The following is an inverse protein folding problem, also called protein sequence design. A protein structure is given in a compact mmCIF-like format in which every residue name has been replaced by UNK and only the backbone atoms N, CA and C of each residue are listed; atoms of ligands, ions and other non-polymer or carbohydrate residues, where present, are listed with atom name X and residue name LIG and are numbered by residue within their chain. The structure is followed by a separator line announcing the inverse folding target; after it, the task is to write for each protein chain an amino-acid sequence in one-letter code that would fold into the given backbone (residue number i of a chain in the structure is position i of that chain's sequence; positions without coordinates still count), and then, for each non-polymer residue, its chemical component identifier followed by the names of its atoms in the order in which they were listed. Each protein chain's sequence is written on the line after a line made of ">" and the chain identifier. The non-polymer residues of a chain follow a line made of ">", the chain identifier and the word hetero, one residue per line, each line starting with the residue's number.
data_IF_777308145430
#
_entry.id   IF_777308145430
#
_cell.length_a   1.000
_cell.length_b   1.000
_cell.length_c   1.000
_cell.angle_alpha   90.00
_cell.angle_beta   90.00
_cell.angle_gamma   90.00
#
_symmetry.space_group_name_H-M   'P 1'
#
loop_
_entity.id
_entity.type
_entity.pdbx_description
1 polymer ?
#
# COMPACT_ATOMS: atom_id res chain seq x y z
N UNK A 1 9.17 -13.03 0.11
CA UNK A 1 8.83 -13.10 -1.42
C UNK A 1 9.14 -11.35 -2.01
N UNK A 2 9.29 -11.56 -3.45
CA UNK A 2 10.01 -10.19 -3.99
C UNK A 2 9.06 -8.97 -3.63
N UNK A 3 7.80 -9.16 -3.17
CA UNK A 3 7.04 -7.76 -3.00
C UNK A 3 7.20 -7.37 -1.47
N UNK A 4 7.60 -8.24 -0.81
CA UNK A 4 7.94 -8.13 0.81
C UNK A 4 9.48 -7.11 0.63
N UNK A 5 10.19 -7.96 -0.43
CA UNK A 5 11.67 -7.01 -0.71
C UNK A 5 11.73 -5.38 -0.98
N UNK A 6 10.63 -5.31 -1.96
CA UNK A 6 10.23 -4.23 -2.48
C UNK A 6 9.89 -3.49 -1.29
N UNK A 7 8.94 -3.06 -0.47
CA UNK A 7 8.67 -2.56 0.85
C UNK A 7 9.58 -2.79 1.80
N UNK A 8 10.42 -3.18 1.70
CA UNK A 8 11.51 -3.68 3.20
C UNK A 8 11.98 -2.44 2.54
N UNK A 9 12.80 -2.40 1.34
CA UNK A 9 13.08 -1.38 0.75
C UNK A 9 12.81 0.32 0.65
N UNK A 10 11.41 0.10 0.99
CA UNK A 10 11.12 1.69 1.41
C UNK A 10 11.16 1.80 2.52
N UNK A 11 10.73 1.03 3.53
CA UNK A 11 10.58 1.06 4.64
C UNK A 11 12.07 1.06 5.26
N UNK A 12 13.54 1.07 4.92
CA UNK A 12 14.67 1.06 5.56
C UNK A 12 14.89 2.57 5.37
N UNK A 13 14.30 2.90 3.99
CA UNK A 13 14.54 3.95 4.05
C UNK A 13 13.74 5.12 4.88
N UNK A 14 12.27 4.74 5.02
CA UNK A 14 11.85 5.73 5.20
C UNK A 14 12.67 5.67 6.73
N UNK A 15 12.90 4.68 7.45
CA UNK A 15 13.74 4.78 8.94
C UNK A 15 15.08 5.87 8.85
N UNK A 16 15.76 5.72 7.72
CA UNK A 16 16.69 7.25 7.45
C UNK A 16 16.11 8.43 7.35
N UNK A 17 15.13 8.46 6.99
CA UNK A 17 14.31 10.19 7.14
C UNK A 17 14.15 10.37 8.60
N UNK A 18 14.08 9.41 9.02
CA UNK A 18 13.10 9.48 10.93
C UNK A 18 12.23 8.95 10.87
N UNK A 19 11.28 8.42 9.56
CA UNK A 19 10.02 7.82 10.01
C UNK A 19 10.00 6.10 10.15
N UNK A 20 9.01 6.02 11.30
CA UNK A 20 9.13 4.44 11.84
C UNK A 20 8.13 3.84 10.66
N UNK A 21 8.19 2.70 10.41
CA UNK A 21 7.28 2.16 9.81
C UNK A 21 7.22 0.61 10.44
N UNK A 22 5.69 -0.32 9.77
CA UNK A 22 5.53 -1.54 9.94
C UNK A 22 5.35 -2.05 8.83
N UNK A 23 5.50 -3.85 8.77
CA UNK A 23 4.83 -4.26 7.23
C UNK A 23 3.56 -4.84 7.93
N UNK A 24 2.79 -4.81 7.32
CA UNK A 24 1.11 -5.66 7.52
C UNK A 24 1.02 -6.64 6.29
N UNK A 25 1.70 -7.55 6.57
CA UNK A 25 1.02 -9.27 6.16
C UNK A 25 -0.23 -9.84 5.60
N UNK A 26 -0.42 -9.18 4.62
CA UNK A 26 -2.08 -10.75 4.89
C UNK A 26 -1.91 -11.75 4.99
N UNK A 27 -0.81 -12.58 5.23
CA UNK A 27 -0.63 -14.08 5.36
C UNK A 27 -0.97 -14.69 4.70
N UNK A 28 -1.88 -15.95 4.35
CA UNK A 28 -1.92 -17.12 3.52
C UNK A 28 -3.40 -17.34 4.12
N UNK A 29 -3.77 -17.12 5.20
CA UNK A 29 -5.49 -17.49 5.48
C UNK A 29 -6.18 -16.50 4.22
N UNK A 30 -7.63 -17.34 3.87
CA UNK A 30 -8.31 -16.36 2.96
C UNK A 30 -8.69 -14.95 3.60
N UNK A 31 -9.01 -13.92 2.68
CA UNK A 31 -9.88 -12.91 2.95
C UNK A 31 -10.88 -13.19 2.37
N UNK A 32 -12.08 -12.67 2.63
CA UNK A 32 -13.22 -12.46 2.40
C UNK A 32 -13.43 -11.28 1.19
N UNK A 33 -13.97 -11.60 -0.24
CA UNK A 33 -14.20 -9.97 -0.69
C UNK A 33 -15.66 -9.57 0.21
N UNK A 34 -16.11 -8.45 -0.62
CA UNK A 34 -16.94 -7.46 -0.16
C UNK A 34 -17.98 -7.85 -1.05
N UNK A 35 -18.91 -8.31 -0.31
CA UNK A 35 -20.45 -8.44 -0.73
C UNK A 35 -21.09 -7.16 -0.83
N UNK A 36 -21.27 -6.17 -0.47
CA UNK A 36 -21.68 -5.32 -0.46
C UNK A 36 -23.36 -5.00 0.46
N UNK A 37 -22.85 -5.67 1.38
CA UNK A 37 -24.12 -6.23 2.99
C UNK A 37 -24.81 -4.67 3.57
N UNK A 38 -24.15 -3.63 3.07
CA UNK A 38 -24.15 -2.45 3.97
C UNK A 38 -24.17 -2.58 5.43
N UNK A 39 -23.33 -3.45 6.10
CA UNK A 39 -23.48 -3.70 7.65
C UNK A 39 -22.30 -2.75 8.26
N UNK A 40 -21.30 -2.19 7.51
CA UNK A 40 -20.20 -1.22 8.33
C UNK A 40 -20.73 -0.25 8.91
N UNK A 41 -19.53 -0.34 10.03
CA UNK A 41 -19.70 0.65 11.57
C UNK A 41 -18.51 1.04 11.89
N UNK A 42 -18.33 2.04 12.54
CA UNK A 42 -17.55 3.20 12.96
C UNK A 42 -16.38 2.02 13.16
N UNK A 43 -16.75 0.76 13.89
CA UNK A 43 -15.83 -0.45 13.91
C UNK A 43 -15.18 -0.84 12.87
N UNK A 44 -15.49 -0.56 11.71
CA UNK A 44 -15.23 -1.14 10.61
C UNK A 44 -16.02 -2.36 9.88
N UNK A 45 -15.51 -3.59 8.92
CA UNK A 45 -16.02 -4.17 8.43
C UNK A 45 -16.98 -5.50 9.66
N UNK A 46 -18.38 -5.61 9.23
CA UNK A 46 -19.42 -6.73 9.98
C UNK A 46 -18.51 -8.16 10.05
N UNK A 47 -17.54 -8.02 9.07
CA UNK A 47 -17.09 -10.06 8.90
C UNK A 47 -15.33 -9.32 9.55
N UNK A 48 -15.56 -10.38 10.65
CA UNK A 48 -14.04 -10.06 11.46
C UNK A 48 -13.27 -11.35 11.72
N UNK A 49 -13.55 -11.92 10.99
CA UNK A 49 -12.76 -13.52 10.38
C UNK A 49 -11.24 -13.59 10.06
N UNK A 50 -10.72 -12.06 9.60
CA UNK A 50 -9.63 -11.95 8.98
C UNK A 50 -8.93 -10.87 9.29
N UNK A 51 -8.15 -10.13 8.59
CA UNK A 51 -7.20 -9.45 8.76
C UNK A 51 -7.59 -7.38 9.05
N UNK A 52 -8.92 -7.58 7.72
CA UNK A 52 -9.15 -6.34 7.64
C UNK A 52 -9.74 -5.39 8.98
N UNK A 53 -10.45 -5.46 9.86
CA UNK A 53 -10.64 -4.88 10.94
C UNK A 53 -9.55 -4.40 12.06
N UNK A 54 -8.30 -5.76 11.90
CA UNK A 54 -6.93 -5.52 12.73
C UNK A 54 -6.33 -4.50 11.63
N UNK A 55 -6.50 -3.91 10.59
CA UNK A 55 -5.58 -3.22 9.64
C UNK A 55 -6.06 -2.24 9.66
N UNK A 56 -7.68 -1.75 9.76
CA UNK A 56 -8.32 -0.71 10.23
C UNK A 56 -8.16 0.30 11.40
N UNK A 57 -7.59 -0.47 12.39
CA UNK A 57 -7.38 -0.09 14.06
C UNK A 57 -5.86 0.49 13.73
N UNK A 58 -5.00 0.05 13.13
CA UNK A 58 -3.34 0.42 12.15
C UNK A 58 -3.74 1.51 12.00
N UNK A 59 -4.63 2.06 10.99
CA UNK A 59 -4.89 2.57 9.76
C UNK A 59 -5.04 4.13 10.56
N UNK A 60 -5.90 4.09 11.64
CA UNK A 60 -6.26 5.45 12.26
C UNK A 60 -5.13 6.28 12.59
N UNK A 61 -4.14 4.83 13.52
CA UNK A 61 -2.92 5.48 14.02
C UNK A 61 -1.53 5.99 12.89
N UNK A 62 -1.59 5.64 11.37
CA UNK A 62 -0.72 5.64 10.67
C UNK A 62 -0.86 7.26 10.46
N UNK A 63 0.07 8.12 9.40
CA UNK A 63 0.54 8.86 8.85
C UNK A 63 0.57 8.78 7.45
N UNK A 64 1.06 7.34 6.81
CA UNK A 64 0.97 7.04 5.39
C UNK A 64 1.04 5.76 5.03
N UNK A 65 0.47 5.35 3.54
CA UNK A 65 0.41 4.19 3.48
C UNK A 65 0.92 3.51 2.02
N UNK A 66 1.90 2.00 2.21
CA UNK A 66 1.94 1.79 1.03
C UNK A 66 2.17 0.43 1.04
N UNK A 67 0.79 0.13 -0.63
CA UNK A 67 0.46 -1.03 -0.56
C UNK A 67 0.97 -2.03 -1.85
N UNK A 68 1.33 -2.87 -0.97
CA UNK A 68 2.23 -4.14 -2.07
C UNK A 68 1.64 -4.61 -2.82
N UNK A 69 1.95 -5.50 -3.76
CA UNK A 69 1.12 -6.49 -4.54
C UNK A 69 2.06 -7.25 -5.64
N UNK A 70 2.19 -8.45 -5.61
CA UNK A 70 2.52 -8.82 -6.80
C UNK A 70 1.61 -9.13 -8.14
N UNK A 71 1.98 -9.54 -9.08
CA UNK A 71 1.22 -9.38 -10.46
C UNK A 71 1.03 -10.52 -10.78
N UNK A 72 -0.22 -10.82 -10.91
CA UNK A 72 -1.07 -11.99 -11.77
C UNK A 72 -2.26 -11.68 -12.37
N UNK A 73 -1.65 -12.61 -13.69
CA UNK A 73 -2.65 -12.19 -14.71
C UNK A 73 -2.55 -10.62 -15.43
N UNK A 74 -1.51 -9.77 -14.95
CA UNK A 74 -1.18 -8.41 -15.57
C UNK A 74 -2.30 -7.85 -14.55
N UNK A 75 -3.01 -7.98 -13.29
CA UNK A 75 -3.70 -7.76 -12.56
C UNK A 75 -3.22 -7.36 -10.95
N UNK A 76 -3.35 -7.01 -10.17
CA UNK A 76 -2.94 -7.30 -8.82
C UNK A 76 -3.48 -7.60 -8.19
N UNK A 77 -3.10 -9.25 -7.13
CA UNK A 77 -3.35 -10.00 -6.49
C UNK A 77 -5.09 -10.07 -6.40
N UNK A 78 -5.75 -11.30 -6.60
CA UNK A 78 -6.99 -10.91 -6.25
C UNK A 78 -7.46 -10.76 -4.27
N UNK A 79 -5.90 -11.64 -3.75
CA UNK A 79 -6.25 -11.49 -1.63
C UNK A 79 -6.03 -9.82 -1.82
N UNK A 80 -5.28 -8.72 -2.36
CA UNK A 80 -5.27 -7.68 -2.13
C UNK A 80 -6.48 -6.71 -2.35
N UNK A 81 -6.86 -6.77 -3.58
CA UNK A 81 -8.41 -6.60 -3.96
C UNK A 81 -9.49 -6.88 -3.04
N UNK A 82 -9.25 -7.73 -2.44
CA UNK A 82 -10.68 -8.24 -1.23
C UNK A 82 -10.42 -7.67 -0.31
N UNK A 83 -9.32 -7.65 0.24
CA UNK A 83 -8.55 -6.61 0.96
C UNK A 83 -8.83 -5.01 1.32
N UNK A 84 -9.03 -4.11 0.10
CA UNK A 84 -8.78 -3.03 -0.33
C UNK A 84 -10.06 -2.71 -0.28
N UNK A 85 -10.66 -3.28 -0.85
CA UNK A 85 -12.36 -3.45 -1.28
C UNK A 85 -13.40 -3.13 0.13
N UNK A 86 -13.14 -4.14 0.95
CA UNK A 86 -13.63 -4.03 2.38
C UNK A 86 -13.13 -2.77 3.54
N UNK A 87 -11.76 -2.66 3.33
CA UNK A 87 -11.00 -1.63 4.23
C UNK A 87 -11.49 -0.07 4.17
N UNK A 88 -11.27 -0.15 2.94
CA UNK A 88 -11.74 1.54 2.30
C UNK A 88 -13.22 1.35 2.14
N UNK A 89 -14.36 0.46 1.36
CA UNK A 89 -15.95 0.72 1.90
C UNK A 89 -15.85 0.91 3.35
N UNK A 90 -15.34 -0.16 4.17
CA UNK A 90 -16.02 0.42 5.41
C UNK A 90 -15.51 1.57 6.15
N UNK A 91 -14.00 2.17 5.83
CA UNK A 91 -13.08 2.82 6.92
C UNK A 91 -12.96 4.11 6.37
N UNK A 92 -13.18 4.84 4.62
CA UNK A 92 -12.20 5.88 4.18
C UNK A 92 -11.49 6.81 4.73
N UNK A 93 -12.60 7.14 5.42
CA UNK A 93 -12.51 8.64 6.48
C UNK A 93 -11.17 7.99 7.37
N UNK A 94 -10.41 7.03 7.51
CA UNK A 94 -9.35 6.46 8.42
C UNK A 94 -8.08 7.09 7.51
N UNK A 95 -8.06 7.22 6.19
CA UNK A 95 -7.23 7.63 5.17
C UNK A 95 -7.02 8.57 4.62
N UNK A 96 -8.24 9.52 4.66
CA UNK A 96 -8.24 10.70 4.38
C UNK A 96 -7.16 11.57 4.72
N UNK A 97 -6.63 12.05 3.71
CA UNK A 97 -5.50 13.39 3.87
C UNK A 97 -4.25 13.47 4.11
N UNK A 98 -3.95 11.24 4.15
CA UNK A 98 -3.19 10.81 4.49
C UNK A 98 -1.97 10.35 3.34
N UNK A 99 -0.76 10.36 2.96
CA UNK A 99 -0.20 9.74 1.87
C UNK A 99 -0.04 8.73 1.14
N UNK A 100 -0.24 8.57 0.37
CA UNK A 100 -0.34 6.75 0.26
C UNK A 100 0.56 6.67 -1.35
N UNK A 101 0.87 5.17 -1.38
CA UNK A 101 1.67 4.98 -2.38
C UNK A 101 0.88 3.28 -2.94
N UNK A 102 1.33 2.92 -4.38
CA UNK A 102 1.12 1.09 -4.70
C UNK A 102 2.64 1.10 -4.89
N UNK A 103 2.92 -0.04 -4.75
CA UNK A 103 3.72 -1.13 -5.75
C UNK A 103 3.54 -1.96 -6.13
N UNK A 104 3.85 -2.05 -7.61
CA UNK A 104 3.69 -3.74 -8.31
C UNK A 104 4.74 -4.46 -8.61
N UNK A 105 4.79 -5.64 -7.89
CA UNK A 105 5.94 -6.36 -8.35
C UNK A 105 5.58 -7.28 -9.61
N UNK A 106 6.40 -7.78 -10.26
CA UNK A 106 6.21 -8.87 -11.33
C UNK A 106 7.41 -9.44 -11.89
N UNK A 107 6.98 -10.57 -12.68
CA UNK A 107 8.06 -11.03 -13.58
C UNK A 107 8.29 -10.19 -14.52
N UNK A 108 7.78 -9.90 -15.30
CA UNK A 108 7.79 -9.17 -16.66
C UNK A 108 6.85 -7.96 -16.38
N UNK A 109 5.86 -7.92 -17.07
CA UNK A 109 4.36 -7.13 -17.90
C UNK A 109 3.28 -7.08 -16.89
N UNK A 110 2.33 -6.49 -16.58
CA UNK A 110 1.60 -5.87 -15.68
C UNK A 110 1.96 -4.99 -15.01
N UNK A 111 2.87 -4.71 -14.45
CA UNK A 111 3.22 -4.03 -13.21
C UNK A 111 2.50 -2.29 -13.38
N UNK A 112 2.46 -1.43 -14.59
CA UNK A 112 1.57 -0.25 -14.66
C UNK A 112 -0.15 -0.45 -14.37
N UNK A 113 -0.43 -1.45 -14.91
CA UNK A 113 -1.40 -2.26 -15.03
C UNK A 113 -2.09 -2.03 -13.41
N UNK A 114 -1.53 -2.89 -12.91
CA UNK A 114 -1.70 -3.16 -11.28
C UNK A 114 -1.75 -1.97 -10.10
N UNK A 115 -0.49 -0.94 -10.66
CA UNK A 115 -0.18 0.35 -10.03
C UNK A 115 -1.34 1.48 -10.24
N UNK A 116 -1.89 1.29 -11.68
CA UNK A 116 -3.21 2.11 -11.49
C UNK A 116 -4.33 1.69 -10.76
N UNK A 117 -4.66 0.19 -10.63
CA UNK A 117 -5.71 -0.32 -9.64
C UNK A 117 -6.04 0.24 -8.65
N UNK A 118 -4.91 0.02 -7.90
CA UNK A 118 -4.79 0.44 -6.68
C UNK A 118 -4.79 1.50 -6.19
N UNK A 119 -4.31 3.01 -6.86
CA UNK A 119 -3.96 4.39 -6.96
C UNK A 119 -6.14 4.42 -7.08
N UNK A 120 -6.62 3.93 -7.74
CA UNK A 120 -8.32 4.49 -7.81
C UNK A 120 -8.42 4.29 -6.04
N UNK A 121 -7.94 3.49 -5.22
CA UNK A 121 -8.45 3.76 -3.78
C UNK A 121 -7.87 4.37 -3.32
N UNK A 122 -6.89 5.29 -3.45
CA UNK A 122 -6.31 6.45 -2.99
C UNK A 122 -7.09 7.30 -2.99
N UNK A 123 -6.91 7.64 -4.76
CA UNK A 123 -8.10 9.25 -5.57
C UNK A 123 -9.40 8.93 -4.68
N UNK A 124 -10.58 8.19 -5.04
CA UNK A 124 -11.95 8.54 -3.90
C UNK A 124 -11.54 8.86 -2.49
N UNK A 125 -10.18 8.29 -1.78
CA UNK A 125 -10.46 8.24 -0.08
C UNK A 125 -10.07 9.60 -0.33
N UNK A 126 -9.35 10.26 -0.91
CA UNK A 126 -9.00 11.92 -0.38
C UNK A 126 -7.56 11.71 -0.16
N UNK A 127 -6.94 10.78 -0.30
CA UNK A 127 -5.10 10.57 -0.35
C UNK A 127 -4.55 11.00 -1.19
N UNK A 128 -3.51 12.14 -0.62
CA UNK A 128 -2.46 12.41 -1.80
C UNK A 128 -1.15 10.90 -2.45
N UNK A 129 -1.38 11.23 -3.68
CA UNK A 129 -0.91 9.72 -4.26
C UNK A 129 0.84 10.30 -4.01
N UNK A 130 1.50 9.58 -3.67
CA UNK A 130 2.97 10.39 -3.70
C UNK A 130 3.49 9.06 -4.68
N UNK A 131 4.39 9.72 -5.77
CA UNK A 131 5.09 9.34 -7.18
C UNK A 131 6.71 9.22 -6.46
N UNK A 132 7.61 8.93 -7.43
CA UNK A 132 8.65 8.60 -7.28
C UNK A 132 9.43 8.84 -8.76
N UNK A 133 10.44 8.39 -8.99
CA UNK A 133 11.30 8.56 -10.10
C UNK A 133 10.74 8.16 -11.32
N UNK A 134 9.93 7.04 -11.30
CA UNK A 134 9.46 6.54 -12.43
C UNK A 134 8.41 5.99 -11.25
N UNK A 135 7.04 4.76 -12.06
CA UNK A 135 6.79 4.12 -11.49
C UNK A 135 7.15 3.42 -10.83
N UNK A 136 6.10 3.19 -10.01
CA UNK A 136 6.90 1.79 -8.71
C UNK A 136 6.45 1.09 -9.00
N UNK A 137 7.67 0.38 -9.45
CA UNK A 137 7.53 -0.75 -10.47
C UNK A 137 8.86 -2.02 -9.76
N UNK A 138 9.02 -2.92 -9.24
CA UNK A 138 9.75 -4.15 -9.15
C UNK A 138 10.14 -5.33 -9.78
N UNK A 139 10.81 -5.50 -10.65
CA UNK A 139 10.73 -6.68 -11.21
C UNK A 139 11.71 -8.12 -10.32
N UNK A 140 11.37 -9.29 -10.60
CA UNK A 140 12.03 -10.51 -9.78
C UNK A 140 11.25 -11.37 -10.41
N UNK A 141 11.56 -12.61 -10.71
CA UNK A 141 10.69 -14.58 -10.70
C UNK A 141 10.77 -14.86 -9.63
N UNK A 142 12.41 -15.19 -8.80
CA UNK A 142 12.20 -16.33 -8.13
C UNK A 142 12.66 -15.07 -6.88
N UNK A 143 11.93 -15.65 -5.52
CA UNK A 143 12.63 -14.85 -4.14
C UNK A 143 13.76 -14.14 -3.81
N UNK A 144 14.41 -13.37 -4.22
CA UNK A 144 15.40 -12.40 -4.09
C UNK A 144 15.63 -11.80 -5.16
N UNK A 145 14.90 -12.15 -6.44
CA UNK A 145 15.95 -11.45 -7.62
C UNK A 145 15.08 -9.95 -7.60
N UNK A 146 14.13 -9.61 -6.69
CA UNK A 146 13.85 -8.17 -6.50
C UNK A 146 15.25 -7.34 -6.13
N UNK A 147 15.60 -7.75 -4.96
CA UNK A 147 17.10 -7.07 -5.00
C UNK A 147 18.13 -6.80 -6.26
N UNK A 148 18.25 -7.57 -7.27
CA UNK A 148 19.03 -7.34 -8.54
C UNK A 148 18.01 -6.41 -8.89
N UNK A 149 16.82 -5.85 -9.07
CA UNK A 149 16.15 -5.24 -10.23
C UNK A 149 17.19 -3.43 -9.52
N UNK A 150 17.89 -3.22 -9.87
CA UNK A 150 18.33 -1.94 -9.79
C UNK A 150 17.96 -0.41 -9.24
N UNK A 151 17.53 -0.40 -10.40
CA UNK A 151 16.21 0.95 -10.72
C UNK A 151 15.32 0.51 -10.15
N UNK A 152 14.37 -0.62 -9.89
CA UNK A 152 13.27 -0.69 -8.89
C UNK A 152 13.75 -0.15 -7.76
N UNK A 153 14.65 -0.67 -7.29
CA UNK A 153 14.95 -0.54 -5.67
C UNK A 153 15.41 0.86 -5.36
N UNK A 154 15.63 1.73 -6.39
CA UNK A 154 16.33 3.09 -6.71
C UNK A 154 15.38 3.53 -6.36
N UNK A 155 13.87 3.35 -7.17
CA UNK A 155 12.54 3.54 -7.51
C UNK A 155 12.20 3.56 -6.02
N UNK A 156 12.32 2.72 -5.31
CA UNK A 156 11.62 2.39 -4.03
C UNK A 156 12.03 3.10 -3.11
N UNK A 157 13.31 3.58 -2.99
CA UNK A 157 14.31 4.72 -1.73
C UNK A 157 13.77 5.62 -2.02
N UNK A 158 13.96 6.28 -3.67
CA UNK A 158 13.07 7.81 -3.71
C UNK A 158 11.94 7.74 -3.27
N UNK A 159 10.64 6.80 -3.32
CA UNK A 159 9.46 6.76 -2.87
C UNK A 159 9.14 6.93 -1.55
N UNK A 160 10.63 6.28 -0.70
CA UNK A 160 10.52 6.85 0.77
C UNK A 160 10.61 8.02 0.76
N UNK A 161 11.38 8.40 0.04
CA UNK A 161 11.97 10.02 0.10
C UNK A 161 10.94 11.48 0.12
N UNK A 162 9.98 10.70 -0.97
CA UNK A 162 9.32 11.21 -1.29
C UNK A 162 7.77 11.50 -0.29
N UNK A 163 7.75 10.17 0.22
CA UNK A 163 6.65 10.51 0.93
C UNK A 163 6.87 10.80 2.44
N UNK A 164 7.98 10.40 2.99
CA UNK A 164 9.09 11.41 3.84
C UNK A 164 8.80 12.84 4.19
N UNK A 165 8.82 13.53 2.47
CA UNK A 165 8.59 14.99 2.99
C UNK A 165 7.44 15.43 2.52
N UNK A 166 6.68 14.75 1.87
CA UNK A 166 5.06 15.10 2.14
C UNK A 166 4.41 14.91 3.36
N UNK A 167 4.80 13.77 4.23
CA UNK A 167 4.33 13.71 5.75
C UNK A 167 4.93 14.65 6.59
N UNK A 168 6.08 15.11 6.16
CA UNK A 168 6.60 15.75 7.10
C UNK A 168 5.98 17.54 7.00
N UNK A 169 5.50 17.87 5.55
CA UNK A 169 5.03 19.23 5.37
C UNK A 169 3.30 19.05 5.68
N UNK A 170 2.92 17.88 5.75
CA UNK A 170 1.77 17.91 6.15
C UNK A 170 1.29 17.99 7.71
N UNK A 171 2.45 17.39 8.30
CA UNK A 171 2.25 17.51 9.77
C UNK A 171 2.43 18.83 10.17
N UNK A 172 3.34 19.82 9.40
CA UNK A 172 3.76 21.19 9.36
C UNK A 172 2.11 22.26 9.08
N UNK A 173 1.63 21.55 8.22
CA UNK A 173 -0.11 21.79 7.82
C UNK A 173 -1.12 21.95 8.90
N UNK A 174 -0.85 20.60 9.86
CA UNK A 174 -1.95 20.27 10.69
C UNK A 174 -2.67 21.37 11.54
N UNK A 175 -1.98 22.66 11.46
CA UNK A 175 -2.21 23.90 12.14
C UNK A 175 -3.49 24.50 11.41
N UNK A 176 -3.33 24.64 10.32
CA UNK A 176 -3.90 25.20 9.59
C UNK A 176 -5.13 24.76 8.51
#
# INVERSE_FOLDING_TARGET
>A
GNTNAALLEVGKQLEKEGISYEIFQLGGNPIRDCVGCGQCSEQGCVFTDDAVNEFVAKAKEADGFVFGTPVYYAHPSGRILSFLDRVFYSSSAAFAFKPAASVAVARRGGTTASFDVLNKYFGISQMPVAGSTYWNNVHGRVPGEAALDEEGMQTMRNLARNMSWMMKCFELGKEH
#
